data_IF_019707883024
#
_entry.id   IF_019707883024
#
_cell.length_a   1.000
_cell.length_b   1.000
_cell.length_c   1.000
_cell.angle_alpha   90.00
_cell.angle_beta   90.00
_cell.angle_gamma   90.00
#
_symmetry.space_group_name_H-M   'P 1'
#
loop_
_entity.id
_entity.type
_entity.pdbx_description
1 polymer ?
#
# COMPACT_ATOMS: atom_id res chain seq x y z
N UNK A 1 6.19 7.00 5.01
CA UNK A 1 7.27 6.02 5.63
C UNK A 1 8.40 7.21 4.75
N UNK A 2 9.64 7.46 4.99
CA UNK A 2 9.88 8.35 3.89
C UNK A 2 11.10 6.87 2.81
N UNK A 3 11.86 7.30 1.74
CA UNK A 3 12.87 6.07 1.41
C UNK A 3 13.85 6.35 2.09
N UNK A 4 14.47 7.20 2.94
CA UNK A 4 15.21 7.55 3.49
C UNK A 4 15.42 6.72 4.91
N UNK A 5 14.13 6.13 5.18
CA UNK A 5 14.22 5.20 6.42
C UNK A 5 13.93 3.76 6.42
N UNK A 6 13.73 3.55 4.77
CA UNK A 6 14.25 2.20 4.58
C UNK A 6 15.83 1.63 4.25
N UNK A 7 16.29 0.77 5.00
CA UNK A 7 17.72 0.56 4.87
C UNK A 7 18.52 -0.21 3.58
N UNK A 8 19.02 0.03 2.93
CA UNK A 8 19.60 -1.06 1.85
C UNK A 8 18.53 -0.23 0.59
N UNK A 9 19.22 -1.40 -0.65
CA UNK A 9 17.73 -1.52 -1.66
C UNK A 9 17.71 -0.35 -2.75
N UNK A 10 19.05 0.33 -2.68
CA UNK A 10 19.51 1.67 -3.45
C UNK A 10 19.33 1.43 -5.10
N UNK A 11 19.15 0.26 -5.78
CA UNK A 11 19.01 -0.08 -7.26
C UNK A 11 17.34 0.01 -7.08
N UNK A 12 16.57 -0.78 -6.16
CA UNK A 12 14.95 -0.25 -6.08
C UNK A 12 14.44 0.64 -6.06
N UNK A 13 14.87 1.54 -5.33
CA UNK A 13 14.73 2.77 -4.93
C UNK A 13 14.72 3.49 -6.29
N UNK A 14 15.65 3.58 -6.77
CA UNK A 14 16.09 4.41 -7.63
C UNK A 14 15.00 4.09 -8.92
N UNK A 15 14.76 2.61 -9.31
CA UNK A 15 14.07 2.02 -10.44
C UNK A 15 12.97 2.51 -10.23
N UNK A 16 12.15 2.42 -8.56
CA UNK A 16 10.98 3.10 -8.83
C UNK A 16 10.56 4.60 -8.46
N UNK A 17 11.48 5.21 -8.67
CA UNK A 17 11.54 6.85 -8.54
C UNK A 17 11.75 7.31 -9.98
N UNK A 18 12.36 6.19 -10.56
CA UNK A 18 12.34 6.58 -11.93
C UNK A 18 11.02 6.52 -12.86
N UNK A 19 10.55 5.14 -12.38
CA UNK A 19 8.99 4.95 -12.64
C UNK A 19 7.77 6.11 -13.07
N UNK A 20 8.27 6.68 -12.00
CA UNK A 20 7.24 7.72 -11.28
C UNK A 20 7.66 9.08 -11.95
N UNK A 21 9.02 9.20 -12.58
CA UNK A 21 9.17 10.43 -13.03
C UNK A 21 8.62 10.67 -15.08
N UNK A 22 9.45 8.77 -15.34
CA UNK A 22 8.80 8.84 -16.61
C UNK A 22 7.23 8.49 -16.75
N UNK A 23 6.22 8.53 -15.56
CA UNK A 23 4.98 8.51 -15.46
C UNK A 23 4.38 6.77 -15.91
N UNK A 24 5.69 5.85 -15.83
CA UNK A 24 5.08 4.39 -15.80
C UNK A 24 4.90 3.66 -14.63
N UNK A 25 4.18 4.17 -14.07
CA UNK A 25 3.53 3.23 -13.13
C UNK A 25 2.84 1.69 -12.92
N UNK A 26 3.30 0.94 -12.97
CA UNK A 26 2.42 -0.64 -13.00
C UNK A 26 1.27 -0.45 -12.22
N UNK A 27 0.41 -1.09 -12.23
CA UNK A 27 -1.12 -1.31 -11.86
C UNK A 27 -0.93 -1.74 -10.23
N UNK A 28 -0.28 -3.05 -10.88
CA UNK A 28 0.22 -4.18 -9.29
C UNK A 28 1.81 -3.90 -9.39
N UNK A 29 2.45 -4.36 -8.32
CA UNK A 29 3.93 -4.76 -7.85
C UNK A 29 3.97 -5.71 -6.69
N UNK A 30 4.28 -6.63 -7.24
CA UNK A 30 4.87 -7.66 -5.91
C UNK A 30 6.29 -7.48 -5.52
N UNK A 31 6.28 -7.53 -3.85
CA UNK A 31 7.57 -7.04 -3.58
C UNK A 31 8.29 -8.35 -3.26
N UNK A 32 8.98 -9.23 -3.57
CA UNK A 32 9.30 -10.81 -2.81
C UNK A 32 10.65 -10.13 -2.11
N UNK A 33 10.95 -10.91 -1.03
CA UNK A 33 12.01 -11.28 0.01
C UNK A 33 12.12 -12.10 1.12
N UNK A 34 13.42 -12.56 1.56
CA UNK A 34 13.47 -13.13 2.69
C UNK A 34 12.66 -12.11 4.15
N UNK A 35 12.04 -12.75 5.27
CA UNK A 35 11.22 -12.21 6.32
C UNK A 35 12.58 -11.44 6.79
N UNK A 36 12.30 -10.07 7.08
CA UNK A 36 12.75 -8.96 7.31
C UNK A 36 13.70 -7.80 6.47
N UNK A 37 13.60 -8.62 5.46
CA UNK A 37 13.96 -7.50 3.62
C UNK A 37 13.51 -6.57 3.93
N UNK A 38 12.52 -5.78 4.78
CA UNK A 38 11.60 -4.47 4.73
C UNK A 38 11.05 -4.49 3.44
N UNK A 39 9.98 -5.58 2.61
CA UNK A 39 9.64 -4.98 1.54
C UNK A 39 8.39 -4.43 2.61
N UNK A 40 7.38 -4.43 3.12
CA UNK A 40 6.05 -3.70 3.67
C UNK A 40 6.56 -2.09 3.80
N UNK A 41 8.40 -2.02 4.37
CA UNK A 41 8.46 -0.59 4.30
C UNK A 41 8.47 -0.17 3.29
N UNK A 42 9.09 -0.68 1.68
CA UNK A 42 9.59 -0.40 0.61
C UNK A 42 8.26 0.12 0.19
N UNK A 43 7.26 -0.92 0.21
CA UNK A 43 5.87 -0.91 -0.21
C UNK A 43 4.99 1.02 0.21
N UNK A 44 5.36 0.71 1.66
CA UNK A 44 4.50 2.21 2.03
C UNK A 44 5.37 3.42 2.03
N UNK A 45 6.52 3.17 1.64
CA UNK A 45 7.82 4.51 1.92
C UNK A 45 7.10 4.69 -0.17
N UNK A 46 6.89 3.93 -1.01
CA UNK A 46 6.69 4.08 -2.48
C UNK A 46 5.03 4.47 -2.43
N UNK A 47 4.62 3.86 -2.08
CA UNK A 47 3.05 4.69 -1.54
C UNK A 47 2.97 6.11 -0.84
N UNK A 48 3.46 6.22 -0.40
CA UNK A 48 3.62 7.70 0.33
C UNK A 48 4.60 8.67 -0.39
N UNK A 49 5.32 8.17 -1.41
CA UNK A 49 5.93 8.65 -2.62
C UNK A 49 5.07 9.31 -3.70
N UNK A 50 3.99 8.08 -4.02
CA UNK A 50 3.34 8.18 -4.95
C UNK A 50 2.14 9.70 -4.59
N UNK A 51 1.82 9.75 -3.45
CA UNK A 51 0.76 10.42 -2.96
C UNK A 51 0.99 11.51 -2.23
N UNK A 52 2.17 11.58 -2.59
CA UNK A 52 3.07 13.03 -2.03
C UNK A 52 2.69 14.01 -3.07
N UNK A 53 2.11 15.35 -2.93
CA UNK A 53 1.86 16.64 -3.31
C UNK A 53 3.41 17.32 -3.95
N UNK A 54 4.06 17.17 -3.50
CA UNK A 54 5.75 18.13 -3.42
C UNK A 54 6.24 16.76 -2.95
N UNK A 55 6.53 16.01 -4.61
CA UNK A 55 7.61 14.98 -4.87
C UNK A 55 9.15 16.06 -4.94
N UNK A 56 9.76 15.37 -4.12
CA UNK A 56 11.10 16.20 -4.01
C UNK A 56 12.31 15.29 -4.92
N UNK A 57 13.47 15.23 -5.49
CA UNK A 57 14.39 14.39 -6.18
C UNK A 57 14.05 12.75 -5.77
N UNK A 58 14.57 12.63 -4.29
CA UNK A 58 14.43 11.44 -3.98
C UNK A 58 13.87 10.76 -3.09
N UNK A 59 13.07 12.09 -2.62
CA UNK A 59 12.19 11.16 -1.35
C UNK A 59 10.88 12.39 -1.45
N UNK A 60 9.52 11.70 -0.15
CA UNK A 60 8.11 12.54 -0.54
C UNK A 60 8.93 13.58 0.61
N UNK A 61 8.21 14.70 0.53
CA UNK A 61 8.34 16.03 1.15
C UNK A 61 8.33 15.98 2.55
N UNK A 62 7.02 14.67 3.03
CA UNK A 62 7.17 15.02 4.55
C UNK A 62 5.89 15.20 5.44
N UNK A 63 6.27 16.84 5.01
CA UNK A 63 5.52 17.89 5.46
C UNK A 63 3.89 18.34 5.23
N UNK A 64 3.62 17.84 3.82
CA UNK A 64 2.58 18.02 2.99
C UNK A 64 1.09 17.01 4.02
N UNK A 65 -0.17 17.34 4.05
CA UNK A 65 -0.94 16.78 4.57
C UNK A 65 -1.30 15.34 4.03
N UNK A 66 -1.18 15.43 3.03
CA UNK A 66 -1.24 14.23 2.19
C UNK A 66 -0.16 12.84 2.91
N UNK A 67 1.13 13.65 2.88
CA UNK A 67 2.37 13.17 3.85
C UNK A 67 2.14 12.99 5.33
N UNK A 68 1.56 13.66 5.72
CA UNK A 68 1.20 13.73 7.63
C UNK A 68 0.17 12.40 7.52
N UNK A 69 -0.86 12.34 7.24
CA UNK A 69 -2.02 11.54 6.99
C UNK A 69 -1.34 9.93 6.51
N UNK A 70 -0.46 9.69 5.76
CA UNK A 70 0.32 8.84 5.17
C UNK A 70 1.34 8.16 6.30
N UNK A 71 2.16 9.27 7.20
CA UNK A 71 3.08 8.92 7.97
C UNK A 71 2.49 7.95 9.36
N UNK A 72 0.50 8.32 9.48
CA UNK A 72 -0.56 7.66 10.57
C UNK A 72 -1.06 6.61 9.37
N UNK A 73 -0.65 5.99 8.71
CA UNK A 73 -1.67 5.33 7.80
C UNK A 73 -3.20 5.51 7.89
N UNK A 74 -3.35 6.87 7.66
CA UNK A 74 -4.84 7.09 7.69
C UNK A 74 -5.60 7.75 6.40
N UNK A 75 -4.33 7.67 5.46
CA UNK A 75 -4.48 8.26 4.09
C UNK A 75 -5.82 7.67 3.27
N UNK A 76 -6.98 8.69 3.04
CA UNK A 76 -8.28 8.35 2.68
C UNK A 76 -8.13 6.54 1.06
N UNK A 77 -6.93 7.72 0.42
CA UNK A 77 -6.65 6.56 -0.38
C UNK A 77 -5.55 5.27 -0.84
N UNK A 78 -5.59 5.10 0.89
CA UNK A 78 -4.37 4.27 1.39
C UNK A 78 -5.19 2.92 1.56
N UNK A 79 -5.50 1.43 1.17
CA UNK A 79 -6.30 0.86 1.43
C UNK A 79 -5.04 -0.05 1.99
N UNK A 80 -5.29 -1.23 3.28
CA UNK A 80 -4.60 -1.88 3.62
C UNK A 80 -5.42 -3.64 4.12
N UNK A 81 -5.12 -4.33 3.60
CA UNK A 81 -5.95 -5.81 3.42
C UNK A 81 -5.26 -6.86 4.00
N UNK A 82 -6.11 -7.11 5.01
CA UNK A 82 -5.15 -8.51 5.66
C UNK A 82 -6.36 -9.73 5.89
N UNK A 83 -5.57 -10.46 6.11
CA UNK A 83 -7.06 -11.90 6.17
C UNK A 83 -7.22 -12.15 7.85
N UNK A 84 -8.60 -11.45 7.53
CA UNK A 84 -9.01 -11.91 8.91
C UNK A 84 -9.60 -13.18 8.83
N UNK A 85 -8.78 -14.19 9.94
CA UNK A 85 -9.41 -14.78 10.31
C UNK A 85 -11.01 -15.49 11.18
N UNK A 86 -11.93 -15.32 10.54
CA UNK A 86 -13.18 -15.12 10.89
C UNK A 86 -13.23 -16.97 11.59
N UNK A 87 -13.63 -17.63 12.29
CA UNK A 87 -13.62 -18.80 13.21
C UNK A 87 -15.21 -18.95 12.66
N UNK A 88 -15.71 -19.47 11.44
CA UNK A 88 -16.90 -20.15 11.37
C UNK A 88 -17.18 -20.89 12.48
N UNK A 89 -18.40 -20.22 13.50
CA UNK A 89 -19.30 -21.76 13.98
C UNK A 89 -20.73 -22.17 13.01
N UNK A 90 -20.28 -23.15 12.69
CA UNK A 90 -21.44 -24.15 11.55
C UNK A 90 -22.62 -23.81 12.38
N UNK A 91 -23.21 -23.06 10.88
CA UNK A 91 -24.66 -23.58 11.76
C UNK A 91 -25.35 -24.04 10.21
N UNK A 92 -25.97 -24.92 9.99
CA UNK A 92 -26.48 -25.78 8.78
C UNK A 92 -27.28 -25.02 7.75
N UNK A 93 -27.29 -25.42 6.40
CA UNK A 93 -27.42 -24.90 5.45
C UNK A 93 -29.78 -24.54 5.58
N UNK A 94 -30.20 -23.66 5.32
CA UNK A 94 -31.58 -23.20 4.61
C UNK A 94 -31.15 -21.69 3.86
N UNK A 95 -31.28 -22.49 2.36
CA UNK A 95 -31.07 -21.49 1.61
C UNK A 95 -32.97 -21.82 1.08
N UNK A 96 -33.62 -21.08 1.55
CA UNK A 96 -34.71 -21.03 1.17
C UNK A 96 -35.67 -19.17 0.53
N UNK A 97 -35.04 -19.26 -0.62
CA UNK A 97 -35.90 -18.31 -1.34
C UNK A 97 -36.91 -18.43 -1.90
N UNK A 98 -38.14 -18.18 -0.77
CA UNK A 98 -39.33 -18.15 -1.36
C UNK A 98 -39.67 -16.56 -1.70
N UNK A 99 -39.31 -16.44 -3.04
CA UNK A 99 -39.51 -15.23 -3.42
C UNK A 99 -41.25 -15.81 -4.22
N UNK A 100 -42.30 -15.05 -3.45
CA UNK A 100 -43.33 -14.74 -3.91
C UNK A 100 -44.10 -13.53 -3.83
N UNK A 101 -45.10 -13.00 -4.33
CA UNK A 101 -45.37 -11.47 -4.59
C UNK A 101 -44.35 -10.77 -5.50
N UNK A 102 -44.84 -10.85 -7.32
CA UNK A 102 -46.51 -10.46 -7.48
C UNK A 102 -46.34 -10.83 -8.57
#
# INVERSE_FOLDING_TARGET
MLFSKVIGHAALKAKLIGNIREGRVPHAQLMVGPRGSGNLAMALAYAQYLLCENKGQADACGTCPSCIQMAKLEHPDLHLAFPIYLRRRRKPVTISWRIGAQ
#
